data_IF_851182874901
#
_entry.id   IF_851182874901
#
_cell.length_a   1.000
_cell.length_b   1.000
_cell.length_c   1.000
_cell.angle_alpha   90.00
_cell.angle_beta   90.00
_cell.angle_gamma   90.00
#
_symmetry.space_group_name_H-M   'P 1'
#
loop_
_entity.id
_entity.type
_entity.pdbx_description
1 polymer ?
#
# COMPACT_ATOMS: atom_id res chain seq x y z
N UNK A 1 -12.69 -14.45 -15.25
CA UNK A 1 -12.29 -13.06 -14.74
C UNK A 1 -11.05 -13.26 -13.27
N UNK A 2 -9.66 -13.53 -13.95
CA UNK A 2 -8.72 -13.86 -12.93
C UNK A 2 -8.84 -13.82 -11.38
N UNK A 3 -9.18 -14.16 -10.44
CA UNK A 3 -8.42 -13.80 -8.67
C UNK A 3 -7.23 -13.29 -8.67
N UNK A 4 -6.27 -14.20 -9.47
CA UNK A 4 -4.56 -13.64 -9.63
C UNK A 4 -4.71 -12.57 -9.85
N UNK A 5 -5.37 -12.14 -11.30
CA UNK A 5 -5.02 -10.54 -11.17
C UNK A 5 -5.84 -9.32 -10.20
N UNK A 6 -6.85 -9.92 -9.81
CA UNK A 6 -7.42 -9.19 -8.64
C UNK A 6 -6.66 -8.82 -7.36
N UNK A 7 -5.44 -10.30 -6.73
CA UNK A 7 -4.65 -10.50 -5.79
C UNK A 7 -3.47 -9.20 -6.28
N UNK A 8 -2.73 -9.45 -7.41
CA UNK A 8 -2.14 -9.02 -8.01
C UNK A 8 -2.50 -7.45 -7.99
N UNK A 9 -3.15 -6.66 -8.15
CA UNK A 9 -3.89 -5.31 -8.40
C UNK A 9 -3.78 -5.06 -7.08
N UNK A 10 -4.17 -6.03 -5.90
CA UNK A 10 -4.31 -5.00 -4.59
C UNK A 10 -2.81 -4.94 -4.28
N UNK A 11 -2.00 -6.02 -4.31
CA UNK A 11 -0.74 -5.96 -3.95
C UNK A 11 0.08 -5.00 -4.78
N UNK A 12 0.45 -5.37 -6.30
CA UNK A 12 0.99 -4.49 -6.83
C UNK A 12 0.26 -3.57 -7.90
N UNK A 13 -0.78 -2.92 -7.68
CA UNK A 13 -1.59 -1.65 -8.64
C UNK A 13 -1.16 -1.57 -9.57
N UNK A 14 0.08 -0.49 -9.91
CA UNK A 14 0.84 -0.04 -10.76
C UNK A 14 1.32 -1.25 -11.90
N UNK A 15 1.66 -2.18 -11.35
CA UNK A 15 2.01 -3.38 -12.69
C UNK A 15 1.02 -3.89 -13.26
N UNK A 16 -0.36 -3.91 -12.68
CA UNK A 16 -1.20 -4.49 -13.23
C UNK A 16 -1.81 -3.60 -14.18
N UNK A 17 -1.45 -1.72 -14.27
CA UNK A 17 -2.09 -1.54 -15.18
C UNK A 17 -1.34 -0.63 -16.23
N UNK A 18 -0.01 -1.26 -16.40
CA UNK A 18 1.14 -0.62 -17.69
C UNK A 18 0.45 -1.48 -18.76
N UNK A 19 -0.81 -1.74 -18.91
CA UNK A 19 -1.27 -1.79 -20.13
C UNK A 19 -2.85 -0.72 -20.71
N UNK A 20 -2.49 0.01 -19.60
CA UNK A 20 -4.38 0.77 -19.97
C UNK A 20 -3.35 2.10 -19.87
N UNK A 21 -4.16 3.31 -20.05
CA UNK A 21 -3.77 4.82 -20.32
C UNK A 21 -3.23 5.63 -19.01
N UNK A 22 -2.08 6.04 -19.23
CA UNK A 22 -1.37 6.17 -18.40
C UNK A 22 -1.98 7.97 -16.84
N UNK A 23 -3.22 8.01 -17.46
CA UNK A 23 -3.85 8.32 -16.12
C UNK A 23 -4.49 7.86 -15.09
N UNK A 24 -4.60 6.45 -15.37
CA UNK A 24 -4.95 5.10 -14.81
C UNK A 24 -4.06 4.34 -13.89
N UNK A 25 -2.98 4.95 -14.53
CA UNK A 25 -1.23 4.17 -13.66
C UNK A 25 -0.77 5.39 -12.47
N UNK A 26 -1.11 6.34 -13.06
CA UNK A 26 -0.67 7.75 -11.65
C UNK A 26 -1.51 7.24 -10.47
N UNK A 27 -2.60 7.48 -11.16
CA UNK A 27 -4.06 7.24 -9.85
C UNK A 27 -3.50 6.11 -9.20
N UNK A 28 -3.75 4.78 -9.87
CA UNK A 28 -3.06 3.74 -8.93
C UNK A 28 -2.35 3.70 -7.91
N UNK A 29 -0.40 4.18 -8.54
CA UNK A 29 0.69 4.47 -8.32
C UNK A 29 0.13 5.67 -6.80
N UNK A 30 -0.72 6.51 -6.94
CA UNK A 30 -1.15 7.64 -5.79
C UNK A 30 -1.66 7.36 -4.89
N UNK A 31 -2.76 6.18 -5.43
CA UNK A 31 -3.22 5.85 -4.22
C UNK A 31 -2.95 4.45 -3.60
N UNK A 32 -1.90 3.60 -4.05
CA UNK A 32 -1.01 2.79 -3.21
C UNK A 32 -0.23 3.89 -2.20
N UNK A 33 0.33 4.85 -2.53
CA UNK A 33 1.16 5.61 -1.44
C UNK A 33 0.44 6.07 -0.35
N UNK A 34 -1.03 6.65 -0.89
CA UNK A 34 -1.91 6.94 -0.21
C UNK A 34 -2.13 5.91 0.93
N UNK A 35 -2.96 4.85 0.54
CA UNK A 35 -2.87 3.48 1.90
C UNK A 35 -1.84 2.98 2.28
N UNK A 36 -0.63 3.33 1.79
CA UNK A 36 0.64 2.41 2.25
C UNK A 36 1.04 3.59 3.19
N UNK A 37 1.08 4.99 3.10
CA UNK A 37 1.97 5.66 4.18
C UNK A 37 1.19 5.41 5.32
N UNK A 38 -0.36 5.60 5.34
CA UNK A 38 -1.10 5.21 6.47
C UNK A 38 -0.63 4.28 7.47
N UNK A 39 -0.74 3.36 6.39
CA UNK A 39 -0.44 1.77 7.19
C UNK A 39 1.15 1.48 8.18
N UNK A 40 2.11 2.11 7.31
CA UNK A 40 3.68 2.28 7.61
C UNK A 40 3.44 2.72 8.74
N UNK A 41 2.96 3.96 8.85
CA UNK A 41 2.88 5.06 10.30
C UNK A 41 2.70 4.64 11.19
N UNK A 42 1.40 4.02 11.16
CA UNK A 42 0.74 3.42 12.50
C UNK A 42 1.60 2.15 12.86
N UNK A 43 2.36 1.20 12.10
CA UNK A 43 3.24 0.13 12.35
C UNK A 43 4.42 0.48 13.02
N UNK A 44 4.92 1.68 12.61
CA UNK A 44 5.96 2.36 13.40
C UNK A 44 5.35 3.53 14.75
N UNK A 45 4.14 3.33 14.69
CA UNK A 45 4.05 4.18 15.89
C UNK A 45 3.58 2.72 16.87
N UNK A 46 3.04 2.31 16.67
CA UNK A 46 2.81 0.75 17.42
C UNK A 46 4.16 0.25 17.93
N UNK A 47 5.16 0.06 17.17
CA UNK A 47 6.15 -0.35 17.82
C UNK A 47 7.03 1.07 18.60
N UNK A 48 6.96 2.08 18.66
CA UNK A 48 7.43 2.90 19.21
C UNK A 48 6.86 3.26 20.74
N UNK A 49 5.50 3.27 20.59
CA UNK A 49 4.72 2.94 21.96
C UNK A 49 5.20 1.70 22.62
N UNK A 50 5.24 0.10 21.79
CA UNK A 50 5.78 -1.00 22.96
C UNK A 50 6.57 -0.59 23.32
N UNK A 51 7.77 -0.02 22.60
CA UNK A 51 9.51 0.07 23.32
C UNK A 51 9.17 0.95 24.31
N UNK A 52 8.54 2.07 24.48
CA UNK A 52 7.61 3.10 25.34
C UNK A 52 7.68 2.57 26.60
N UNK A 53 6.62 1.17 26.83
CA UNK A 53 5.92 0.44 27.70
C UNK A 53 7.05 -1.03 28.34
N UNK A 54 7.95 -0.84 27.55
CA UNK A 54 9.17 -1.95 27.61
C UNK A 54 10.33 -1.12 28.70
N UNK A 55 10.62 -0.07 28.94
CA UNK A 55 11.11 0.74 29.46
C UNK A 55 10.68 0.95 30.73
N UNK A 56 9.11 1.21 31.15
CA UNK A 56 8.99 2.00 31.74
C UNK A 56 8.79 1.32 33.35
#
# INVERSE_FOLDING_TARGET
>A
MDIRRWILAFILPPAAVTNKEAGTIMLSGLLTLFGWLPGVAFSIFLILQEKRQATA
#
